data_IF_425510535100
#
_entry.id   IF_425510535100
#
_cell.length_a   1.000
_cell.length_b   1.000
_cell.length_c   1.000
_cell.angle_alpha   90.00
_cell.angle_beta   90.00
_cell.angle_gamma   90.00
#
_symmetry.space_group_name_H-M   'P 1'
#
loop_
_entity.id
_entity.type
_entity.pdbx_description
1 polymer ?
#
# COMPACT_ATOMS: atom_id res chain seq x y z
N UNK A 1 -13.85 -9.24 -5.97
CA UNK A 1 -13.00 -10.32 -5.62
C UNK A 1 -13.59 -10.11 -4.09
N UNK A 2 -14.37 -11.71 -3.78
CA UNK A 2 -14.98 -11.56 -2.36
C UNK A 2 -13.65 -12.21 -1.84
N UNK A 3 -13.68 -11.82 -0.44
CA UNK A 3 -12.05 -11.98 -0.17
C UNK A 3 -12.01 -13.90 0.80
N UNK A 4 -11.28 -14.63 0.50
CA UNK A 4 -11.71 -15.79 1.35
C UNK A 4 -11.94 -15.74 2.80
N UNK A 5 -12.13 -14.64 3.48
CA UNK A 5 -12.62 -14.25 4.89
C UNK A 5 -14.25 -14.09 4.23
N UNK A 6 -14.42 -13.29 3.15
CA UNK A 6 -16.11 -13.02 3.15
C UNK A 6 -17.15 -14.15 3.18
N UNK A 7 -16.18 -15.14 2.33
CA UNK A 7 -17.04 -16.38 2.05
C UNK A 7 -16.61 -17.15 3.75
N UNK A 8 -16.08 -17.42 4.59
CA UNK A 8 -16.04 -17.96 5.57
C UNK A 8 -16.92 -17.53 6.93
N UNK A 9 -17.29 -15.79 6.71
CA UNK A 9 -18.33 -15.30 7.52
C UNK A 9 -19.70 -16.02 6.72
N UNK A 10 -19.63 -15.70 5.60
CA UNK A 10 -20.86 -15.76 4.54
C UNK A 10 -21.33 -17.95 5.14
N UNK A 11 -20.29 -18.42 5.58
CA UNK A 11 -20.43 -19.86 6.08
C UNK A 11 -21.05 -19.64 7.10
N UNK A 12 -19.98 -18.84 8.17
CA UNK A 12 -20.68 -18.99 9.63
C UNK A 12 -22.12 -18.41 10.17
N UNK A 13 -22.46 -17.52 9.39
CA UNK A 13 -23.77 -16.75 9.25
C UNK A 13 -25.12 -17.56 8.54
N UNK A 14 -24.64 -18.40 7.39
CA UNK A 14 -25.81 -19.09 7.33
C UNK A 14 -26.42 -20.43 8.04
N UNK A 15 -25.52 -21.02 8.09
CA UNK A 15 -26.27 -21.92 9.11
C UNK A 15 -25.13 -22.09 10.11
N UNK A 16 -25.66 -22.71 11.51
CA UNK A 16 -25.42 -22.81 12.85
C UNK A 16 -24.19 -23.76 13.29
N UNK A 17 -22.98 -23.55 12.79
CA UNK A 17 -22.20 -24.74 12.84
C UNK A 17 -22.45 -25.45 13.84
N UNK A 18 -21.90 -26.95 13.97
CA UNK A 18 -21.92 -27.88 15.11
C UNK A 18 -20.87 -27.52 16.16
N UNK A 19 -20.79 -27.51 17.32
CA UNK A 19 -19.56 -26.85 18.01
C UNK A 19 -18.18 -27.80 17.92
N UNK A 20 -18.27 -29.27 17.09
CA UNK A 20 -17.08 -29.42 16.77
C UNK A 20 -16.68 -28.72 15.72
N UNK A 21 -17.32 -28.15 14.48
CA UNK A 21 -17.05 -27.62 13.23
C UNK A 21 -16.33 -26.10 13.48
N UNK A 22 -17.10 -25.83 14.97
CA UNK A 22 -16.16 -24.27 14.96
C UNK A 22 -15.07 -24.52 15.52
N UNK A 23 -14.77 -25.52 16.51
CA UNK A 23 -13.75 -25.55 17.11
C UNK A 23 -12.22 -26.35 15.91
N UNK A 24 -12.76 -26.78 15.09
CA UNK A 24 -12.00 -27.31 13.88
C UNK A 24 -11.68 -26.22 13.04
N UNK A 25 -12.88 -25.17 12.78
CA UNK A 25 -12.50 -23.77 11.99
C UNK A 25 -11.93 -22.80 12.63
N UNK A 26 -11.96 -22.97 14.09
CA UNK A 26 -11.34 -22.32 14.35
C UNK A 26 -9.58 -22.35 15.35
N UNK A 27 -9.45 -23.68 15.33
CA UNK A 27 -8.08 -24.10 15.14
C UNK A 27 -7.47 -23.78 13.47
N UNK A 28 -7.81 -24.18 12.65
CA UNK A 28 -7.56 -23.43 11.19
C UNK A 28 -6.82 -22.35 11.03
N UNK A 29 -8.18 -21.24 11.01
CA UNK A 29 -7.37 -20.07 11.44
C UNK A 29 -6.55 -19.63 12.46
N UNK A 30 -6.56 -20.30 13.40
CA UNK A 30 -5.51 -20.10 14.22
C UNK A 30 -3.99 -20.41 13.66
N UNK A 31 -3.87 -21.62 13.03
CA UNK A 31 -2.56 -21.89 11.91
C UNK A 31 -2.37 -20.83 10.99
N UNK A 32 -3.25 -20.31 10.99
CA UNK A 32 -3.63 -19.51 9.45
C UNK A 32 -2.51 -18.01 9.84
N UNK A 33 -3.25 -18.21 10.90
CA UNK A 33 -3.11 -16.66 11.69
C UNK A 33 -1.32 -16.83 11.81
N UNK A 34 -1.01 -18.01 12.90
CA UNK A 34 0.33 -17.75 13.24
C UNK A 34 1.17 -18.01 12.13
N UNK A 35 0.66 -19.06 10.92
CA UNK A 35 1.57 -18.57 8.81
C UNK A 35 1.52 -17.05 8.60
N UNK A 36 1.00 -16.05 8.86
CA UNK A 36 0.93 -14.76 8.76
C UNK A 36 2.05 -14.26 9.09
N UNK A 37 2.05 -14.25 10.69
CA UNK A 37 2.51 -14.06 11.73
C UNK A 37 4.03 -13.64 11.74
N UNK A 38 4.38 -15.25 10.73
CA UNK A 38 5.62 -15.81 10.57
C UNK A 38 6.04 -15.11 9.35
N UNK A 39 5.20 -14.94 8.41
CA UNK A 39 5.60 -14.32 6.90
C UNK A 39 5.52 -12.86 7.44
N UNK A 40 4.67 -11.94 8.19
CA UNK A 40 4.81 -11.00 8.39
C UNK A 40 5.88 -10.29 8.83
N UNK A 41 6.69 -11.53 10.14
CA UNK A 41 8.34 -10.98 10.87
C UNK A 41 9.34 -11.31 9.82
N UNK A 42 9.21 -12.09 8.58
CA UNK A 42 10.12 -12.46 7.58
C UNK A 42 10.00 -11.14 6.78
N UNK A 43 8.65 -10.24 5.78
CA UNK A 43 8.93 -9.63 5.88
C UNK A 43 9.35 -8.09 6.43
N UNK A 44 8.82 -8.01 7.57
CA UNK A 44 9.61 -6.94 8.63
C UNK A 44 10.71 -7.03 9.06
N UNK A 45 11.81 -8.42 8.80
CA UNK A 45 13.17 -8.19 9.01
C UNK A 45 13.80 -7.96 7.69
N UNK A 46 13.39 -8.07 6.06
CA UNK A 46 13.52 -7.79 5.32
C UNK A 46 13.78 -6.59 4.67
N UNK A 47 12.88 -5.79 5.02
CA UNK A 47 12.22 -4.40 4.62
C UNK A 47 13.33 -4.00 5.93
N UNK A 48 13.26 -4.32 6.99
CA UNK A 48 14.16 -2.87 8.00
C UNK A 48 16.25 -3.61 7.47
N UNK A 49 15.94 -4.26 6.97
CA UNK A 49 17.86 -4.73 6.40
C UNK A 49 17.92 -4.16 5.34
N UNK A 50 16.98 -3.92 4.73
CA UNK A 50 17.35 -3.11 3.15
C UNK A 50 17.51 -1.46 3.44
N UNK A 51 16.05 -1.17 4.62
CA UNK A 51 16.22 0.32 4.94
C UNK A 51 17.59 0.78 5.50
N UNK A 52 18.09 -0.15 6.54
CA UNK A 52 18.85 -0.04 7.10
C UNK A 52 20.41 0.02 5.67
N UNK A 53 20.36 -0.89 4.99
CA UNK A 53 21.37 -0.92 3.51
C UNK A 53 21.10 0.61 3.14
N UNK A 54 20.29 0.84 2.94
CA UNK A 54 19.71 2.10 1.77
C UNK A 54 20.15 3.42 2.89
N UNK A 55 19.92 3.46 4.00
CA UNK A 55 20.15 4.69 4.61
C UNK A 55 22.05 4.75 4.91
N UNK A 56 22.35 3.56 4.87
CA UNK A 56 24.18 3.48 5.30
C UNK A 56 24.35 3.78 3.63
N UNK A 57 24.04 3.34 2.77
CA UNK A 57 24.12 4.06 1.22
C UNK A 57 24.78 5.33 1.34
N UNK A 58 23.35 5.89 1.58
CA UNK A 58 22.68 7.60 1.50
C UNK A 58 24.00 8.06 2.47
N UNK A 59 24.59 8.13 3.64
CA UNK A 59 25.26 8.33 4.61
C UNK A 59 26.74 8.19 3.76
N UNK A 60 26.91 6.65 3.54
CA UNK A 60 28.75 6.69 2.57
C UNK A 60 28.51 7.62 1.82
N UNK A 61 27.63 7.68 0.80
CA UNK A 61 27.68 8.88 -0.52
C UNK A 61 27.95 10.24 -0.02
N UNK A 62 26.99 10.81 1.09
CA UNK A 62 27.43 12.06 2.03
C UNK A 62 28.77 12.08 2.58
N UNK A 63 29.29 10.99 3.15
CA UNK A 63 30.51 11.33 3.88
C UNK A 63 31.60 11.18 2.38
N UNK A 64 31.61 10.58 1.46
CA UNK A 64 32.05 11.12 0.50
C UNK A 64 32.99 9.86 0.48
N UNK A 65 32.84 8.51 0.84
CA UNK A 65 33.48 7.71 0.62
C UNK A 65 33.33 6.77 -0.39
N UNK A 66 34.92 6.15 -1.25
CA UNK A 66 35.03 6.03 -2.80
C UNK A 66 33.97 4.48 -3.06
N UNK A 67 33.24 4.13 -2.29
CA UNK A 67 31.88 2.99 -2.59
C UNK A 67 30.86 2.54 -2.03
N UNK A 68 29.83 3.74 -2.05
CA UNK A 68 29.16 4.36 -1.16
C UNK A 68 27.66 3.26 -1.64
N UNK A 69 27.65 2.13 -2.52
CA UNK A 69 27.05 1.06 -3.08
C UNK A 69 27.26 0.11 -2.06
N UNK A 70 28.18 0.16 -1.80
CA UNK A 70 28.85 -1.49 -0.87
C UNK A 70 27.70 -2.16 -0.48
N UNK A 71 27.15 -0.97 0.86
CA UNK A 71 26.12 -1.88 1.79
C UNK A 71 24.78 -2.04 1.07
N UNK A 72 24.38 -1.67 -0.28
CA UNK A 72 22.74 -2.11 -0.46
C UNK A 72 23.36 -2.67 -1.62
N UNK A 73 24.58 -2.64 -2.35
CA UNK A 73 25.32 -4.06 -3.13
C UNK A 73 25.51 -5.48 -2.10
N UNK A 74 25.33 -5.12 -1.19
CA UNK A 74 25.27 -6.64 -0.15
C UNK A 74 24.05 -7.01 0.31
N UNK A 75 23.14 -5.63 0.69
CA UNK A 75 21.81 -6.79 0.97
C UNK A 75 20.92 -7.31 0.02
N UNK A 76 21.35 -6.89 -1.20
CA UNK A 76 20.89 -7.08 -2.54
C UNK A 76 21.35 -8.21 -3.23
N UNK A 77 22.57 -8.90 -2.88
CA UNK A 77 23.37 -10.00 -3.50
C UNK A 77 22.68 -10.95 -2.40
N UNK A 78 22.64 -10.68 -1.01
CA UNK A 78 22.14 -11.72 -0.43
C UNK A 78 20.65 -12.36 -0.25
N UNK A 79 19.53 -11.72 -1.19
CA UNK A 79 18.62 -12.09 -1.42
C UNK A 79 18.60 -12.41 -3.15
N UNK A 80 19.55 -12.29 -3.72
CA UNK A 80 19.35 -12.74 -4.78
C UNK A 80 18.79 -12.04 -6.10
N UNK A 81 18.79 -10.54 -5.70
CA UNK A 81 17.87 -9.74 -6.36
C UNK A 81 19.03 -8.16 -6.56
N UNK A 82 20.43 -8.72 -7.33
CA UNK A 82 21.25 -7.64 -7.68
C UNK A 82 20.94 -7.63 -8.70
N UNK A 83 21.12 -6.32 -9.52
CA UNK A 83 20.78 -6.49 -11.04
C UNK A 83 22.10 -6.82 -11.89
N UNK A 84 21.50 -7.35 -13.02
CA UNK A 84 22.63 -7.92 -13.71
C UNK A 84 22.70 -7.15 -14.96
N UNK A 85 23.34 -6.77 -16.06
CA UNK A 85 23.77 -5.20 -16.88
C UNK A 85 22.15 -5.23 -17.52
N UNK A 86 21.43 -6.51 -18.01
CA UNK A 86 20.22 -6.29 -18.87
C UNK A 86 19.20 -6.63 -18.50
N UNK A 87 19.33 -6.44 -16.84
CA UNK A 87 17.72 -5.94 -16.11
C UNK A 87 17.99 -4.99 -16.01
N UNK A 88 19.08 -3.92 -15.72
CA UNK A 88 19.19 -2.86 -15.30
C UNK A 88 17.93 -1.77 -16.06
N UNK A 89 18.29 -2.02 -17.56
CA UNK A 89 17.22 -1.11 -18.09
C UNK A 89 15.65 -1.38 -17.90
N UNK A 90 15.62 -2.25 -17.80
CA UNK A 90 13.96 -2.95 -17.21
C UNK A 90 13.51 -2.06 -15.77
N UNK A 91 14.34 -2.54 -14.76
CA UNK A 91 14.08 -2.43 -13.68
C UNK A 91 14.27 -0.81 -13.50
N UNK A 92 15.08 0.57 -14.24
CA UNK A 92 15.07 1.53 -14.52
C UNK A 92 13.91 2.17 -14.63
N UNK A 93 12.86 1.54 -15.88
CA UNK A 93 11.76 1.54 -16.61
C UNK A 93 10.36 1.33 -15.72
N UNK A 94 10.50 0.12 -14.95
CA UNK A 94 9.63 0.12 -14.02
C UNK A 94 9.81 0.77 -12.90
N UNK A 95 10.83 1.50 -12.01
CA UNK A 95 10.93 2.09 -11.29
C UNK A 95 10.38 3.28 -11.16
N UNK A 96 10.19 4.13 -12.76
CA UNK A 96 10.01 5.54 -13.40
C UNK A 96 8.52 5.64 -13.67
N UNK A 97 7.72 4.45 -14.03
CA UNK A 97 6.28 3.86 -13.90
C UNK A 97 5.81 3.82 -12.84
N UNK A 98 6.36 3.07 -11.78
CA UNK A 98 5.90 3.14 -10.20
C UNK A 98 5.81 4.23 -9.64
N UNK A 99 6.77 5.15 -9.65
CA UNK A 99 6.63 6.78 -9.29
C UNK A 99 6.14 7.58 -9.76
N UNK A 100 5.63 7.65 -11.21
CA UNK A 100 4.30 8.30 -11.46
C UNK A 100 3.19 7.60 -11.08
N UNK A 101 2.89 6.29 -11.29
CA UNK A 101 1.61 6.14 -10.58
C UNK A 101 1.21 6.82 -9.07
N UNK A 102 2.56 6.10 -8.15
CA UNK A 102 2.35 7.15 -6.93
C UNK A 102 1.82 8.65 -7.06
N UNK A 103 2.71 8.92 -8.11
CA UNK A 103 2.53 10.54 -8.43
C UNK A 103 0.68 11.30 -8.63
N UNK A 104 0.43 10.17 -9.08
CA UNK A 104 -0.92 10.12 -9.49
C UNK A 104 -2.03 10.17 -8.28
N UNK A 105 -1.42 9.41 -7.27
CA UNK A 105 -2.31 8.84 -5.71
C UNK A 105 -2.47 9.63 -5.23
N UNK A 106 -0.96 10.70 -5.17
CA UNK A 106 -0.81 11.89 -4.21
C UNK A 106 -1.22 12.98 -4.53
N UNK A 107 -1.79 12.92 -5.93
CA UNK A 107 -2.69 14.70 -6.48
C UNK A 107 -4.06 14.48 -5.73
N UNK A 108 -4.03 15.66 -5.11
CA UNK A 108 -5.61 15.92 -4.16
C UNK A 108 -6.28 16.42 -5.34
N UNK A 109 -7.44 15.55 -4.59
CA UNK A 109 -8.87 15.16 -6.10
C UNK A 109 -9.58 16.90 -6.41
N UNK A 110 -9.56 17.09 -7.85
CA UNK A 110 -9.75 18.37 -7.89
C UNK A 110 -11.12 18.45 -7.25
N UNK A 111 -11.32 20.11 -6.32
CA UNK A 111 -11.91 20.64 -5.05
C UNK A 111 -12.90 20.77 -6.62
N UNK A 112 -13.69 19.91 -6.61
CA UNK A 112 -15.30 20.64 -7.43
C UNK A 112 -15.73 21.83 -6.52
N UNK A 113 -15.55 22.62 -7.43
CA UNK A 113 -15.90 24.16 -6.98
C UNK A 113 -17.54 24.42 -6.82
N UNK A 114 -18.23 23.76 -5.80
CA UNK A 114 -19.26 24.10 -6.30
C UNK A 114 -19.51 25.30 -5.89
N UNK A 115 -20.20 25.85 -7.63
CA UNK A 115 -20.68 27.03 -7.79
C UNK A 115 -21.91 27.12 -7.64
N UNK A 116 -22.50 27.56 -5.97
CA UNK A 116 -23.98 27.82 -5.21
C UNK A 116 -24.24 28.87 -6.43
N UNK A 117 -24.73 28.26 -7.22
CA UNK A 117 -26.04 29.00 -8.16
C UNK A 117 -27.05 29.33 -6.78
N UNK A 118 -27.48 29.91 -6.05
CA UNK A 118 -28.40 30.56 -5.37
C UNK A 118 -28.92 31.01 -6.47
N UNK A 119 -30.69 30.86 -5.94
CA UNK A 119 -31.80 31.11 -6.28
C UNK A 119 -31.84 33.02 -6.29
N UNK A 120 -31.54 33.40 -7.35
CA UNK A 120 -32.16 34.73 -7.71
C UNK A 120 -33.52 35.35 -6.84
N UNK A 121 -34.19 35.09 -5.97
CA UNK A 121 -35.56 35.81 -5.46
C UNK A 121 -36.01 37.33 -6.26
N UNK A 122 -36.36 36.73 -7.43
CA UNK A 122 -36.79 38.67 -7.97
C UNK A 122 -38.00 39.14 -7.23
N UNK A 123 -37.68 40.32 -6.66
CA UNK A 123 -38.41 41.00 -5.70
C UNK A 123 -40.06 41.16 -6.75
N UNK A 124 -40.82 41.09 -6.32
CA UNK A 124 -42.09 41.88 -6.78
C UNK A 124 -42.46 43.19 -6.44
N UNK A 125 -42.13 44.48 -7.14
CA UNK A 125 -42.22 45.53 -6.30
C UNK A 125 -44.04 45.70 -6.88
N UNK A 126 -44.81 45.49 -5.54
CA UNK A 126 -46.24 46.43 -5.84
C UNK A 126 -46.60 47.65 -5.87
N UNK A 127 -46.27 48.26 -6.57
CA UNK A 127 -46.72 49.64 -6.88
C UNK A 127 -48.22 50.03 -6.22
N UNK A 128 -48.47 50.37 -5.24
CA UNK A 128 -49.90 50.78 -4.73
C UNK A 128 -50.23 52.02 -4.92
N UNK A 129 -50.70 52.82 -5.96
CA UNK A 129 -51.36 54.14 -6.15
C UNK A 129 -53.00 54.02 -5.50
N UNK A 130 -53.14 55.18 -4.59
CA UNK A 130 -53.90 55.27 -3.69
C UNK A 130 -54.01 56.40 -3.72
#
# INVERSE_FOLDING_TARGET
MRSEFDDIRAHITAEPPRPGELLELAHSLLDDLEQLRTREAILRSHYLALLTAARATVAADAAGQPAPLTFLQHELAEHGQLPDGEQAQRILSDAVAAQAMLAHLDEPAPRRSRTARGPRCGGVSRSLRG
#
